data_IF_541187320726
#
_entry.id   IF_541187320726
#
_cell.length_a   1.000
_cell.length_b   1.000
_cell.length_c   1.000
_cell.angle_alpha   90.00
_cell.angle_beta   90.00
_cell.angle_gamma   90.00
#
_symmetry.space_group_name_H-M   'P 1'
#
loop_
_entity.id
_entity.type
_entity.pdbx_description
1 polymer ?
#
# COMPACT_ATOMS: atom_id res chain seq x y z
N UNK A 1 13.32 -15.04 -12.08
CA UNK A 1 13.39 -13.85 -13.84
C UNK A 1 12.52 -15.23 -14.61
N UNK A 2 13.13 -16.62 -14.67
CA UNK A 2 12.78 -17.38 -15.90
C UNK A 2 11.63 -18.00 -16.23
N UNK A 3 10.46 -18.39 -15.09
CA UNK A 3 9.16 -18.35 -14.95
C UNK A 3 8.09 -17.18 -15.81
N UNK A 4 8.89 -15.76 -15.32
CA UNK A 4 8.15 -14.73 -15.87
C UNK A 4 8.39 -14.48 -17.54
N UNK A 5 9.33 -14.77 -18.00
CA UNK A 5 10.26 -14.71 -19.10
C UNK A 5 9.50 -15.97 -19.73
N UNK A 6 9.34 -17.20 -19.56
CA UNK A 6 8.21 -18.05 -19.92
C UNK A 6 6.75 -17.81 -20.22
N UNK A 7 6.07 -17.16 -18.98
CA UNK A 7 4.85 -17.02 -19.36
C UNK A 7 4.52 -15.76 -20.58
N UNK A 8 5.53 -14.73 -20.46
CA UNK A 8 5.39 -13.58 -21.28
C UNK A 8 6.16 -14.20 -22.94
N UNK A 9 6.56 -15.50 -23.18
CA UNK A 9 7.57 -16.04 -24.41
C UNK A 9 5.66 -16.81 -24.89
N UNK A 10 4.85 -17.99 -23.44
CA UNK A 10 4.01 -18.67 -24.16
C UNK A 10 3.04 -17.12 -24.68
N UNK A 11 2.97 -16.33 -23.68
CA UNK A 11 1.40 -15.06 -24.46
C UNK A 11 2.15 -14.68 -25.85
N UNK A 12 3.12 -14.30 -26.08
CA UNK A 12 3.61 -13.35 -27.26
C UNK A 12 3.73 -14.72 -28.87
N UNK A 13 3.67 -16.40 -28.13
CA UNK A 13 3.32 -17.24 -28.97
C UNK A 13 2.42 -17.36 -29.68
N UNK A 14 1.01 -17.21 -28.59
CA UNK A 14 -0.40 -17.37 -28.49
C UNK A 14 -0.53 -16.08 -29.64
N UNK A 15 0.20 -14.82 -28.99
CA UNK A 15 -0.81 -13.70 -30.02
C UNK A 15 0.16 -13.82 -31.67
N UNK A 16 1.32 -14.50 -31.81
CA UNK A 16 1.80 -14.66 -33.02
C UNK A 16 0.98 -15.67 -33.94
N UNK A 17 0.89 -16.85 -33.11
CA UNK A 17 -0.23 -17.47 -33.74
C UNK A 17 -1.79 -17.32 -33.91
N UNK A 18 -1.99 -16.07 -33.73
CA UNK A 18 -3.57 -15.91 -33.70
C UNK A 18 -4.38 -17.01 -33.15
N UNK A 19 -4.40 -17.35 -31.85
CA UNK A 19 -4.45 -18.36 -31.23
C UNK A 19 -6.14 -18.24 -30.52
N UNK A 20 -7.09 -18.87 -30.79
CA UNK A 20 -8.04 -18.70 -30.24
C UNK A 20 -8.27 -18.82 -28.75
N UNK A 21 -7.16 -19.39 -28.21
CA UNK A 21 -6.83 -20.01 -26.73
C UNK A 21 -6.92 -18.26 -25.98
N UNK A 22 -7.17 -17.64 -26.40
CA UNK A 22 -7.52 -16.23 -25.08
C UNK A 22 -7.33 -15.99 -23.76
N UNK A 23 -8.78 -17.10 -22.96
CA UNK A 23 -8.29 -17.32 -21.59
C UNK A 23 -6.83 -17.61 -21.56
N UNK A 24 -6.81 -18.84 -22.17
CA UNK A 24 -5.12 -19.24 -21.29
C UNK A 24 -3.64 -17.58 -21.49
N UNK A 25 -3.92 -16.82 -22.55
CA UNK A 25 -2.89 -16.08 -22.78
C UNK A 25 -3.27 -14.61 -21.80
N UNK A 26 -4.86 -14.81 -21.49
CA UNK A 26 -5.55 -13.60 -19.77
C UNK A 26 -4.66 -14.09 -19.35
N UNK A 27 -4.58 -15.70 -18.60
CA UNK A 27 -3.91 -15.85 -17.94
C UNK A 27 -2.45 -16.31 -17.58
N UNK A 28 -1.90 -16.00 -18.62
CA UNK A 28 -0.28 -16.01 -18.47
C UNK A 28 0.01 -14.61 -18.38
N UNK A 29 -0.70 -13.23 -19.09
CA UNK A 29 -0.54 -11.86 -18.27
C UNK A 29 -0.80 -11.65 -16.90
N UNK A 30 -1.67 -12.40 -16.50
CA UNK A 30 -1.88 -12.52 -14.87
C UNK A 30 -0.70 -13.61 -13.88
N UNK A 31 -0.39 -14.08 -14.75
CA UNK A 31 0.90 -14.74 -13.76
C UNK A 31 2.18 -13.74 -14.16
N UNK A 32 2.64 -13.54 -15.28
CA UNK A 32 3.63 -12.42 -15.49
C UNK A 32 3.48 -10.90 -14.56
N UNK A 33 2.15 -10.61 -14.52
CA UNK A 33 1.98 -9.46 -13.83
C UNK A 33 2.26 -9.75 -12.27
N UNK A 34 1.64 -10.98 -11.17
CA UNK A 34 2.00 -11.47 -10.09
C UNK A 34 3.47 -11.58 -9.92
N UNK A 35 4.20 -12.02 -11.17
CA UNK A 35 5.92 -12.14 -10.86
C UNK A 35 6.36 -10.48 -10.86
N UNK A 36 6.03 -9.78 -12.05
CA UNK A 36 6.76 -8.30 -11.68
C UNK A 36 6.20 -7.46 -10.41
N UNK A 37 4.46 -7.76 -9.97
CA UNK A 37 4.42 -7.49 -8.35
C UNK A 37 4.99 -7.59 -7.34
N UNK A 38 5.84 -8.77 -7.50
CA UNK A 38 6.87 -9.56 -6.63
C UNK A 38 7.88 -9.19 -6.57
N UNK A 39 8.58 -8.53 -7.46
CA UNK A 39 9.88 -8.00 -8.50
C UNK A 39 9.34 -6.21 -7.66
N UNK A 40 8.82 -5.94 -7.29
CA UNK A 40 8.18 -4.40 -7.15
C UNK A 40 8.37 -3.70 -8.23
N UNK A 41 8.67 -4.27 -9.25
CA UNK A 41 8.49 -3.53 -11.00
C UNK A 41 6.61 -3.04 -10.94
N UNK A 42 6.10 -2.02 -9.97
CA UNK A 42 4.77 -1.95 -10.09
C UNK A 42 4.42 -1.87 -11.71
N UNK A 43 4.80 -0.42 -12.49
CA UNK A 43 4.59 -0.12 -13.82
C UNK A 43 4.63 -1.62 -14.93
N UNK A 44 5.25 -2.21 -14.90
CA UNK A 44 5.17 -3.65 -15.69
C UNK A 44 4.03 -4.55 -15.63
N UNK A 45 3.88 -4.22 -13.98
CA UNK A 45 3.10 -5.38 -13.25
C UNK A 45 1.45 -4.65 -13.67
N UNK A 46 1.39 -3.45 -13.81
CA UNK A 46 -0.06 -2.44 -14.33
C UNK A 46 -0.34 -3.09 -16.01
N UNK A 47 1.12 -2.94 -16.60
CA UNK A 47 1.30 -3.17 -17.90
C UNK A 47 0.34 -4.90 -18.14
N UNK A 48 1.10 -5.20 -17.52
CA UNK A 48 0.42 -6.93 -17.75
C UNK A 48 -1.10 -7.27 -17.07
N UNK A 49 -1.22 -6.56 -16.10
CA UNK A 49 -2.56 -7.13 -15.73
C UNK A 49 -3.77 -5.88 -16.74
N UNK A 50 -3.33 -5.04 -17.20
CA UNK A 50 -4.14 -3.92 -18.53
C UNK A 50 -3.86 -5.41 -19.24
N UNK A 51 -3.13 -6.13 -19.87
CA UNK A 51 -3.05 -7.02 -21.31
C UNK A 51 -3.97 -8.18 -21.10
N UNK A 52 -3.96 -8.36 -19.41
CA UNK A 52 -5.09 -9.72 -19.66
C UNK A 52 -6.20 -9.22 -18.98
N UNK A 53 -6.42 -8.01 -18.97
CA UNK A 53 -8.17 -7.71 -18.92
C UNK A 53 -8.63 -7.09 -20.21
N UNK A 54 -7.34 -7.03 -21.32
CA UNK A 54 -8.21 -6.35 -22.54
C UNK A 54 -8.01 -7.89 -23.46
N UNK A 55 -7.99 -8.95 -22.94
CA UNK A 55 -8.60 -10.40 -23.65
C UNK A 55 -9.90 -10.83 -23.26
N UNK A 56 -10.34 -10.09 -24.37
CA UNK A 56 -12.24 -11.09 -24.78
C UNK A 56 -12.28 -12.59 -24.27
N UNK A 57 -12.46 -13.41 -23.46
CA UNK A 57 -12.33 -14.24 -23.44
C UNK A 57 -13.56 -15.52 -22.70
N UNK A 58 -13.87 -16.49 -22.67
CA UNK A 58 -14.90 -16.77 -22.28
C UNK A 58 -14.10 -18.11 -21.41
N UNK A 59 -15.19 -18.23 -19.83
CA UNK A 59 -14.89 -19.60 -19.07
C UNK A 59 -14.47 -20.96 -19.97
N UNK A 60 -13.76 -21.64 -19.14
CA UNK A 60 -13.56 -22.96 -19.51
C UNK A 60 -15.41 -23.85 -19.02
N UNK A 61 -15.53 -24.81 -19.55
CA UNK A 61 -16.82 -25.96 -19.04
C UNK A 61 -16.71 -26.03 -18.09
N UNK A 62 -15.59 -26.31 -17.12
CA UNK A 62 -15.46 -26.54 -15.79
C UNK A 62 -16.09 -25.75 -15.07
N UNK A 63 -14.96 -24.27 -15.20
CA UNK A 63 -15.32 -22.82 -14.64
C UNK A 63 -16.96 -22.24 -14.55
N UNK A 64 -17.46 -22.34 -15.83
CA UNK A 64 -18.79 -22.22 -16.38
C UNK A 64 -19.80 -23.06 -15.61
N UNK A 65 -19.77 -24.27 -15.23
CA UNK A 65 -20.24 -25.03 -13.76
C UNK A 65 -19.83 -24.97 -12.49
N UNK A 66 -18.74 -24.36 -12.27
CA UNK A 66 -18.77 -23.74 -10.93
C UNK A 66 -19.18 -22.54 -10.63
N UNK A 67 -19.15 -21.10 -11.36
CA UNK A 67 -19.38 -20.07 -10.99
C UNK A 67 -20.03 -19.18 -12.41
N UNK A 68 -21.23 -19.96 -12.77
CA UNK A 68 -22.04 -19.47 -13.97
C UNK A 68 -22.54 -18.33 -13.74
N UNK A 69 -22.08 -17.65 -12.66
CA UNK A 69 -22.89 -15.87 -12.64
C UNK A 69 -21.42 -14.96 -13.16
N UNK A 70 -20.48 -15.73 -13.46
CA UNK A 70 -19.17 -14.81 -13.57
C UNK A 70 -19.00 -14.95 -15.32
N UNK A 71 -18.95 -14.29 -16.18
CA UNK A 71 -18.45 -14.43 -17.66
C UNK A 71 -16.76 -14.43 -17.58
N UNK A 72 -16.32 -14.03 -16.80
CA UNK A 72 -15.04 -13.79 -16.69
C UNK A 72 -14.36 -13.79 -15.61
N UNK A 73 -14.14 -15.21 -15.60
CA UNK A 73 -13.74 -15.66 -13.96
C UNK A 73 -12.34 -15.02 -13.55
N UNK A 74 -11.39 -14.73 -14.59
CA UNK A 74 -10.54 -14.98 -14.13
C UNK A 74 -10.03 -12.58 -13.96
N UNK A 75 -11.27 -12.05 -14.06
CA UNK A 75 -11.60 -10.35 -14.00
C UNK A 75 -11.17 -10.66 -12.50
N UNK A 76 -11.54 -11.34 -12.02
CA UNK A 76 -11.78 -11.12 -9.50
C UNK A 76 -10.34 -11.19 -9.54
N UNK A 77 -8.95 -11.74 -10.01
CA UNK A 77 -7.97 -11.88 -9.66
C UNK A 77 -7.13 -10.56 -10.52
N UNK A 78 -7.08 -10.32 -11.98
CA UNK A 78 -6.44 -9.47 -12.82
C UNK A 78 -7.32 -7.89 -11.91
N UNK A 79 -8.52 -7.74 -11.93
CA UNK A 79 -9.29 -6.48 -11.28
C UNK A 79 -9.08 -6.04 -9.63
N UNK A 80 -8.42 -7.52 -8.80
CA UNK A 80 -7.99 -7.11 -7.36
C UNK A 80 -6.81 -6.71 -7.77
N UNK A 81 -5.85 -7.21 -8.60
CA UNK A 81 -4.49 -6.92 -8.84
C UNK A 81 -3.81 -5.58 -9.19
N UNK A 82 -4.88 -5.42 -10.17
CA UNK A 82 -4.82 -3.71 -11.03
C UNK A 82 -5.11 -2.74 -9.44
N UNK A 83 -6.25 -3.11 -8.84
CA UNK A 83 -6.82 -1.95 -7.47
C UNK A 83 -5.41 -1.82 -6.27
N UNK A 84 -4.92 -3.38 -6.46
CA UNK A 84 -3.73 -3.37 -5.59
C UNK A 84 -2.55 -2.77 -5.79
N UNK A 85 -2.36 -2.41 -7.26
CA UNK A 85 -1.17 -1.41 -7.64
C UNK A 85 -1.75 -0.57 -7.50
N UNK A 86 -2.49 0.53 -7.76
CA UNK A 86 -2.68 1.74 -7.74
C UNK A 86 -2.76 1.75 -6.62
N UNK A 87 -3.03 1.73 -5.41
CA UNK A 87 -2.98 1.55 -4.24
C UNK A 87 -1.55 1.64 -3.82
N UNK A 88 -0.39 0.61 -4.31
CA UNK A 88 0.99 0.28 -4.12
C UNK A 88 1.47 1.76 -4.88
N UNK A 89 1.23 2.28 -6.00
CA UNK A 89 1.41 3.16 -6.77
C UNK A 89 1.37 4.58 -6.24
N UNK A 90 -0.08 5.01 -5.44
CA UNK A 90 -0.82 6.32 -4.97
C UNK A 90 0.34 6.63 -4.16
N UNK A 91 0.78 7.67 -4.26
CA UNK A 91 1.51 8.71 -3.13
C UNK A 91 0.67 8.77 -2.20
N UNK A 92 1.34 8.81 -0.94
CA UNK A 92 0.59 9.39 0.33
C UNK A 92 0.88 10.96 0.06
N UNK A 93 -0.25 11.73 0.94
CA UNK A 93 -0.71 12.76 0.41
C UNK A 93 0.16 13.42 1.60
N UNK A 94 0.66 14.94 1.46
CA UNK A 94 1.87 15.43 2.17
C UNK A 94 1.14 15.27 3.98
N UNK A 95 1.85 15.40 4.73
CA UNK A 95 1.58 15.21 6.42
C UNK A 95 1.43 17.00 6.09
N UNK A 96 0.09 17.16 6.94
CA UNK A 96 -0.37 18.17 7.45
C UNK A 96 1.26 19.11 7.97
N UNK A 97 1.15 20.52 7.92
CA UNK A 97 2.63 21.33 8.36
C UNK A 97 2.80 20.68 9.68
N UNK A 98 1.48 20.99 10.67
CA UNK A 98 2.21 20.74 12.50
C UNK A 98 2.15 19.31 12.52
N UNK A 99 2.15 18.21 11.94
CA UNK A 99 2.66 16.77 12.31
C UNK A 99 4.39 16.96 11.84
N UNK A 100 4.49 17.52 10.54
CA UNK A 100 5.86 17.87 10.29
C UNK A 100 6.52 18.70 11.15
N UNK A 101 6.42 19.96 11.71
CA UNK A 101 6.62 20.68 13.08
C UNK A 101 6.69 19.40 14.50
N UNK A 102 5.77 18.88 14.70
CA UNK A 102 5.63 17.91 15.96
C UNK A 102 6.90 16.63 15.79
N UNK A 103 6.60 15.95 14.64
CA UNK A 103 8.03 15.31 14.94
C UNK A 103 9.56 16.27 14.30
N UNK A 104 9.41 17.18 13.92
CA UNK A 104 10.87 17.97 14.11
C UNK A 104 11.18 18.33 15.24
N UNK A 105 10.21 18.95 15.70
CA UNK A 105 10.07 18.53 17.40
C UNK A 105 10.92 17.65 18.00
N UNK A 106 10.08 16.38 18.26
CA UNK A 106 10.63 14.90 18.98
C UNK A 106 12.02 14.99 18.24
N UNK A 107 12.38 14.67 16.74
CA UNK A 107 13.75 14.63 16.55
C UNK A 107 14.80 15.53 17.60
N UNK A 108 14.38 16.77 17.41
CA UNK A 108 15.32 17.20 17.60
C UNK A 108 15.27 17.75 19.66
N UNK A 109 14.43 17.09 20.32
CA UNK A 109 14.31 16.38 21.30
C UNK A 109 15.45 15.28 21.82
N UNK A 110 15.16 14.03 21.12
CA UNK A 110 16.14 13.28 20.90
C UNK A 110 17.84 13.53 21.10
N UNK A 111 17.96 14.73 20.20
CA UNK A 111 19.40 15.41 20.51
C UNK A 111 20.02 16.00 21.82
N UNK A 112 18.65 16.46 22.19
CA UNK A 112 19.14 17.10 23.31
C UNK A 112 19.67 17.18 24.55
N UNK A 113 20.52 17.35 24.41
CA UNK A 113 21.66 16.61 25.96
C UNK A 113 21.24 17.66 27.44
N UNK A 114 20.53 18.79 27.04
CA UNK A 114 19.83 18.88 28.64
C UNK A 114 18.41 18.88 29.08
N UNK A 115 17.96 18.37 30.18
CA UNK A 115 16.61 17.70 29.87
C UNK A 115 15.32 18.91 30.28
N UNK A 116 15.92 19.54 30.55
CA UNK A 116 14.70 21.58 30.50
C UNK A 116 14.73 21.21 29.08
N UNK A 117 15.31 21.07 28.21
CA UNK A 117 15.54 21.57 26.89
C UNK A 117 14.53 20.33 26.33
N UNK A 118 14.86 19.04 26.50
CA UNK A 118 13.99 17.80 25.81
C UNK A 118 12.95 18.02 26.53
N UNK A 119 12.42 19.08 27.66
CA UNK A 119 11.47 18.72 28.09
C UNK A 119 10.28 19.73 27.30
N UNK A 120 11.18 21.29 27.14
CA UNK A 120 10.17 21.99 26.42
C UNK A 120 9.87 21.58 25.14
N UNK A 121 10.94 20.95 24.02
CA UNK A 121 10.17 20.57 22.46
C UNK A 121 9.82 19.61 23.07
N UNK A 122 9.18 18.10 23.54
CA UNK A 122 8.19 16.99 23.89
C UNK A 122 6.99 17.94 24.36
N UNK A 123 6.93 19.11 24.87
CA UNK A 123 5.69 19.88 25.04
C UNK A 123 5.18 20.77 24.42
N UNK A 124 6.12 21.41 23.36
CA UNK A 124 5.81 22.00 21.86
C UNK A 124 5.55 20.72 21.20
N UNK A 125 5.94 19.89 20.80
CA UNK A 125 5.39 18.69 19.74
C UNK A 125 3.92 18.33 20.24
N UNK A 126 3.76 18.28 21.45
CA UNK A 126 2.36 17.78 22.22
C UNK A 126 1.55 18.85 22.33
N UNK A 127 1.36 19.78 22.35
CA UNK A 127 1.09 21.10 21.61
C UNK A 127 0.48 21.10 20.33
N UNK A 128 1.50 20.65 19.83
CA UNK A 128 0.96 21.08 17.98
C UNK A 128 0.34 19.39 17.44
N UNK A 129 0.28 18.37 18.30
CA UNK A 129 -0.25 17.28 18.26
C UNK A 129 -1.49 17.41 18.80
N UNK A 130 -1.59 17.43 19.90
CA UNK A 130 -3.21 17.46 20.61
C UNK A 130 -3.99 18.90 19.56
N UNK A 131 -3.73 19.46 19.02
CA UNK A 131 -4.34 21.05 17.84
C UNK A 131 -4.93 20.24 16.89
N UNK A 132 -4.78 19.14 16.46
CA UNK A 132 -5.23 18.19 15.10
C UNK A 132 -6.23 17.20 15.58
N UNK A 133 -6.83 17.52 14.28
CA UNK A 133 -8.47 16.96 14.85
C UNK A 133 -7.83 14.97 15.12
N UNK A 134 -8.89 14.35 15.61
CA UNK A 134 -8.60 12.95 16.19
C UNK A 134 -9.33 12.00 14.78
N UNK A 135 -8.16 11.58 14.09
CA UNK A 135 -8.44 10.70 12.97
C UNK A 135 -8.89 9.16 13.66
N UNK A 136 -10.28 9.07 13.30
CA UNK A 136 -10.92 7.77 13.71
C UNK A 136 -10.42 6.61 12.38
N UNK A 137 -10.13 5.52 12.87
CA UNK A 137 -9.55 4.59 11.82
C UNK A 137 -10.95 4.39 10.85
N UNK A 138 -11.09 4.20 9.30
CA UNK A 138 -11.80 4.10 8.56
C UNK A 138 -13.32 3.23 9.37
N UNK A 139 -14.49 3.25 8.70
CA UNK A 139 -15.66 2.74 9.00
C UNK A 139 -15.11 1.06 8.43
N UNK A 140 -15.94 -0.47 9.25
CA UNK A 140 -15.68 -1.47 8.88
C UNK A 140 -16.68 -1.66 7.26
N UNK A 141 -17.40 -0.90 7.05
CA UNK A 141 -18.39 -1.35 6.00
C UNK A 141 -17.65 -0.13 4.68
N UNK A 142 -16.82 0.95 5.12
CA UNK A 142 -16.69 1.55 4.24
C UNK A 142 -15.80 0.86 3.27
N UNK A 143 -15.69 1.36 1.91
CA UNK A 143 -15.66 0.39 0.61
C UNK A 143 -13.94 0.63 0.24
N UNK A 144 -13.64 -0.76 0.12
CA UNK A 144 -11.91 -0.45 0.04
C UNK A 144 -11.72 -0.04 -1.30
N UNK A 145 -11.01 1.25 -1.20
CA UNK A 145 -10.78 2.24 -2.46
C UNK A 145 -9.20 2.98 -1.66
N UNK A 146 -8.83 3.96 -2.51
CA UNK A 146 -8.04 4.76 -2.26
C UNK A 146 -8.50 5.52 -0.79
N UNK A 147 -9.68 6.04 -0.76
CA UNK A 147 -10.17 6.82 -0.05
C UNK A 147 -9.99 6.23 1.75
N UNK A 148 -10.33 4.90 1.64
CA UNK A 148 -10.10 3.98 2.90
C UNK A 148 -8.89 4.04 3.06
N UNK A 149 -7.50 4.12 1.81
CA UNK A 149 -6.55 3.43 2.19
C UNK A 149 -5.94 5.05 2.94
N UNK A 150 -6.01 6.63 2.35
CA UNK A 150 -5.49 7.54 2.59
C UNK A 150 -6.04 7.87 3.83
N UNK A 151 -7.35 7.71 4.58
CA UNK A 151 -7.55 7.55 5.88
C UNK A 151 -6.71 6.61 7.02
N UNK A 152 -6.67 5.25 6.22
CA UNK A 152 -5.50 4.17 7.04
C UNK A 152 -3.92 4.90 7.03
N UNK A 153 -3.68 5.40 5.97
CA UNK A 153 -2.36 6.23 5.64
C UNK A 153 -2.19 6.99 6.49
N UNK A 154 -2.70 8.17 7.14
CA UNK A 154 -2.76 9.29 7.79
C UNK A 154 -3.09 8.75 9.06
N UNK A 155 -3.93 8.00 9.58
CA UNK A 155 -4.17 7.48 11.11
C UNK A 155 -2.52 6.90 11.64
N UNK A 156 -1.98 5.98 10.39
CA UNK A 156 -1.02 5.21 10.78
C UNK A 156 0.37 6.21 10.92
N UNK A 157 0.39 6.97 10.34
CA UNK A 157 1.59 8.07 10.07
C UNK A 157 1.36 8.85 11.42
N UNK A 158 -0.06 9.63 11.73
CA UNK A 158 0.13 10.07 13.18
C UNK A 158 0.12 9.02 14.33
N UNK A 159 -0.05 7.69 14.76
CA UNK A 159 0.23 6.97 15.81
C UNK A 159 1.84 6.65 15.96
N UNK A 160 2.15 6.69 14.60
CA UNK A 160 3.86 7.04 14.76
C UNK A 160 4.36 8.06 15.63
N UNK A 161 3.75 9.10 15.20
CA UNK A 161 5.04 10.49 15.74
C UNK A 161 4.57 10.24 17.10
N UNK A 162 2.97 9.76 17.53
CA UNK A 162 2.58 9.79 18.93
C UNK A 162 3.05 9.33 19.47
N UNK A 163 3.72 7.49 19.23
CA UNK A 163 4.30 6.92 19.61
C UNK A 163 6.27 7.14 19.95
N UNK A 164 6.39 8.26 18.79
CA UNK A 164 7.97 8.48 18.94
C UNK A 164 8.06 9.88 20.24
N UNK A 165 6.99 10.59 20.06
CA UNK A 165 7.04 11.68 21.59
C UNK A 165 6.83 11.25 23.06
N UNK A 166 5.97 9.62 22.97
CA UNK A 166 5.73 9.40 23.79
C UNK A 166 7.06 7.96 24.42
N UNK A 167 7.87 8.39 23.33
CA UNK A 167 8.97 6.99 23.85
C UNK A 167 10.34 8.43 23.99
N UNK A 168 9.96 9.51 23.82
CA UNK A 168 11.02 10.77 23.89
C UNK A 168 10.49 11.05 25.01
N UNK A 169 9.31 11.59 25.25
CA UNK A 169 8.83 11.83 26.87
C UNK A 169 9.48 10.74 28.14
N UNK A 170 9.29 9.72 27.69
CA UNK A 170 9.68 8.74 28.94
C UNK A 170 11.00 8.28 28.92
N UNK A 171 11.81 8.41 28.19
CA UNK A 171 13.39 8.89 28.09
C UNK A 171 14.09 10.03 28.99
N UNK A 172 13.35 10.57 28.99
CA UNK A 172 13.45 12.10 30.12
C UNK A 172 13.19 11.54 31.58
N UNK A 173 12.38 11.25 31.54
CA UNK A 173 12.27 10.69 32.78
C UNK A 173 12.64 9.61 34.10
N UNK A 174 13.90 8.87 33.37
CA UNK A 174 14.48 8.00 33.93
C UNK A 174 15.88 8.13 35.18
N UNK A 175 16.16 9.40 34.91
CA UNK A 175 17.50 10.02 35.60
C UNK A 175 17.30 10.61 36.99
N UNK A 176 16.24 10.50 37.78
CA UNK A 176 16.12 10.55 38.76
C UNK A 176 15.97 9.77 40.15
N UNK A 177 17.13 8.92 40.25
CA UNK A 177 16.83 7.67 41.03
C UNK A 177 18.57 7.34 41.51
N UNK A 178 19.35 7.82 42.28
CA UNK A 178 20.32 7.31 43.12
C UNK A 178 21.53 8.70 43.58
N UNK A 179 20.41 8.81 44.63
CA UNK A 179 21.27 9.99 45.75
C UNK A 179 21.73 8.96 47.11
#
# INVERSE_FOLDING_TARGET
>A
HHVKRAFAAAARALALADSPKRRLRAHFHLEAAKCDAADDALLKAGQEVARSLALDYVPSKEEAYHVPWLERPLDRWSAALRDALVLRNAAEPPAPASEDEALSLVERSKEARSPAIRQDLVTRALLKLAALPVLAPPDRDMATGRERWLLHAAARRRTVIWADLVFSAAAGSGGSGGG
#
